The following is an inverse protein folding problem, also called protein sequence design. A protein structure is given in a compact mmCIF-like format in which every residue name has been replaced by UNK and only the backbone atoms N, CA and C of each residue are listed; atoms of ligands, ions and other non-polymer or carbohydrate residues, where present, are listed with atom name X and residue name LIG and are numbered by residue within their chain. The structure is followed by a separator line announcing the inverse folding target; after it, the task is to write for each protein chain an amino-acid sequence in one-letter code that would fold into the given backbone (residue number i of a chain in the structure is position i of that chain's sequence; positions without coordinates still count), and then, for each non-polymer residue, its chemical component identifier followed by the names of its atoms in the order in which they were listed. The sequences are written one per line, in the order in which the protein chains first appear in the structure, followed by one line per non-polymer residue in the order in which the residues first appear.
data_IF_937075415397
#
_entry.id   IF_937075415397
#
_cell.length_a   1.000
_cell.length_b   1.000
_cell.length_c   1.000
_cell.angle_alpha   90.00
_cell.angle_beta   90.00
_cell.angle_gamma   90.00
#
_symmetry.space_group_name_H-M   'P 1'
#
loop_
_entity.id
_entity.type
_entity.pdbx_description
1 polymer ?
#
# COMPACT_ATOMS: atom_id res chain seq x y z
N UNK A 1 -13.40 41.02 26.68
CA UNK A 1 -14.00 40.84 27.92
C UNK A 1 -14.47 39.29 27.27
N UNK A 2 -14.13 37.71 27.82
CA UNK A 2 -15.13 36.82 27.68
C UNK A 2 -15.88 36.17 28.46
N UNK A 3 -17.45 36.64 27.92
CA UNK A 3 -18.34 36.77 29.34
C UNK A 3 -18.15 35.23 30.05
N UNK A 4 -18.08 34.87 31.37
CA UNK A 4 -18.69 33.62 31.97
C UNK A 4 -19.31 32.65 31.71
N UNK A 5 -19.37 31.66 31.25
CA UNK A 5 -19.96 30.72 30.69
C UNK A 5 -19.93 30.36 29.51
N UNK A 6 -19.05 31.34 28.57
CA UNK A 6 -19.11 31.08 27.24
C UNK A 6 -18.45 30.00 26.78
N UNK A 7 -18.96 29.17 25.83
CA UNK A 7 -18.20 28.43 25.13
C UNK A 7 -17.31 28.55 24.22
N UNK A 8 -16.26 28.04 24.39
CA UNK A 8 -15.10 28.25 23.52
C UNK A 8 -14.66 26.95 22.40
N UNK A 9 -14.92 27.34 20.98
CA UNK A 9 -14.53 26.04 20.15
C UNK A 9 -13.06 26.43 19.62
N UNK A 10 -12.47 25.70 19.64
CA UNK A 10 -10.97 25.33 18.93
C UNK A 10 -11.60 25.04 17.54
N UNK A 11 -10.67 25.68 16.65
CA UNK A 11 -11.12 25.42 15.17
C UNK A 11 -9.54 24.84 14.40
N UNK A 12 -8.48 24.94 15.50
CA UNK A 12 -7.43 24.77 14.82
C UNK A 12 -6.22 24.67 15.68
N UNK A 13 -5.73 23.60 15.73
CA UNK A 13 -4.81 22.43 16.46
C UNK A 13 -3.22 22.32 15.57
N UNK A 14 -2.49 23.22 16.08
CA UNK A 14 -1.61 23.38 15.17
C UNK A 14 -0.29 21.88 15.78
N UNK A 15 -0.76 21.15 17.24
CA UNK A 15 0.15 19.99 16.99
C UNK A 15 -0.75 19.00 16.37
N UNK A 16 -2.03 18.91 16.08
CA UNK A 16 -2.44 17.76 15.51
C UNK A 16 -1.74 17.80 13.77
N UNK A 17 -2.38 19.48 13.33
CA UNK A 17 -1.63 19.89 11.72
C UNK A 17 -0.19 18.90 11.94
N UNK A 18 0.61 19.45 12.77
CA UNK A 18 1.79 18.76 12.77
C UNK A 18 2.20 17.52 12.79
N UNK A 19 1.35 17.07 13.64
CA UNK A 19 1.22 15.27 13.04
C UNK A 19 0.85 14.38 12.05
N UNK A 20 0.00 15.84 11.23
CA UNK A 20 -0.73 14.95 9.87
C UNK A 20 0.46 15.66 8.85
N UNK A 21 0.97 16.48 8.84
CA UNK A 21 2.30 16.84 8.22
C UNK A 21 3.24 15.39 7.86
N UNK A 22 3.35 14.25 8.52
CA UNK A 22 4.16 13.73 8.80
C UNK A 22 3.71 12.72 8.23
N UNK A 23 4.30 11.47 7.01
CA UNK A 23 4.16 10.37 6.62
C UNK A 23 4.26 9.15 7.61
N UNK A 24 2.68 9.31 8.00
CA UNK A 24 2.42 8.46 9.24
C UNK A 24 1.78 7.33 8.62
N UNK A 25 0.75 7.17 7.25
CA UNK A 25 0.35 6.16 6.77
C UNK A 25 1.56 5.13 5.70
N UNK A 26 2.55 5.23 6.10
CA UNK A 26 3.19 4.70 4.71
C UNK A 26 3.43 3.19 4.87
N UNK A 27 2.47 2.06 4.58
CA UNK A 27 2.70 1.11 4.70
C UNK A 27 3.89 0.18 3.51
N UNK A 28 5.07 -0.49 4.19
CA UNK A 28 5.87 -0.71 3.67
C UNK A 28 5.82 -2.12 3.26
N UNK A 29 6.24 -2.63 2.12
CA UNK A 29 6.08 -4.22 1.97
C UNK A 29 7.56 -4.76 2.77
N UNK A 30 7.92 -5.57 3.95
CA UNK A 30 8.60 -6.26 4.19
C UNK A 30 9.14 -7.29 3.16
N UNK A 31 10.73 -7.47 3.20
CA UNK A 31 11.67 -8.12 2.10
C UNK A 31 12.59 -8.82 2.96
N UNK A 32 12.91 -10.33 2.96
CA UNK A 32 14.11 -10.84 3.06
C UNK A 32 14.76 -11.14 2.26
N UNK A 33 15.88 -10.28 2.46
CA UNK A 33 17.35 -10.15 1.19
C UNK A 33 18.32 -10.92 1.95
N UNK A 34 18.75 -11.92 0.39
CA UNK A 34 19.76 -12.93 1.06
C UNK A 34 21.44 -12.49 0.03
N UNK A 35 22.72 -12.27 0.26
CA UNK A 35 23.32 -11.51 -0.46
C UNK A 35 24.25 -13.39 -0.65
N UNK A 36 24.48 -13.80 -1.32
CA UNK A 36 25.31 -14.96 -1.95
C UNK A 36 26.69 -14.72 -2.52
N UNK A 37 27.92 -15.56 -2.55
CA UNK A 37 28.62 -15.62 -3.67
C UNK A 37 28.57 -17.26 -4.27
N UNK A 38 28.87 -16.94 -5.61
CA UNK A 38 28.44 -18.34 -6.62
C UNK A 38 30.20 -18.49 -7.19
N UNK A 39 30.43 -19.17 -8.30
CA UNK A 39 31.98 -19.78 -8.80
C UNK A 39 32.53 -18.60 -9.64
N UNK A 40 31.55 -17.58 -10.16
CA UNK A 40 31.31 -16.53 -10.98
C UNK A 40 31.12 -15.05 -10.57
N UNK A 41 31.15 -15.01 -9.54
CA UNK A 41 30.63 -14.12 -8.73
C UNK A 41 29.52 -13.42 -7.24
N UNK A 42 28.70 -13.02 -7.41
CA UNK A 42 27.66 -12.70 -7.00
C UNK A 42 26.46 -12.89 -7.04
N UNK A 43 25.65 -13.37 -5.93
CA UNK A 43 24.13 -13.66 -6.23
C UNK A 43 23.38 -12.46 -4.94
N UNK A 44 22.08 -12.07 -5.28
CA UNK A 44 21.66 -11.15 -5.00
C UNK A 44 20.24 -11.87 -5.02
N UNK A 45 19.25 -12.17 -3.66
CA UNK A 45 18.27 -12.49 -3.83
C UNK A 45 16.95 -11.80 -3.04
N UNK A 46 16.24 -11.30 -2.98
CA UNK A 46 14.75 -10.97 -2.57
C UNK A 46 13.70 -11.55 -2.62
N UNK A 47 12.82 -11.87 -1.45
CA UNK A 47 11.59 -12.60 -1.08
C UNK A 47 10.93 -11.84 -0.60
N UNK A 48 9.83 -11.01 -0.82
CA UNK A 48 8.61 -10.53 -0.13
C UNK A 48 7.75 -11.22 1.10
N UNK A 49 6.99 -10.61 1.45
CA UNK A 49 5.86 -11.20 2.50
C UNK A 49 5.25 -12.34 1.91
N UNK A 50 4.61 -12.11 0.95
CA UNK A 50 3.83 -12.96 -0.07
C UNK A 50 4.45 -14.31 -0.76
N UNK A 51 6.15 -13.97 -0.53
CA UNK A 51 6.71 -15.24 -0.75
C UNK A 51 6.93 -14.78 -2.95
N UNK A 52 7.01 -13.70 -3.46
CA UNK A 52 7.11 -13.48 -4.45
C UNK A 52 8.75 -13.01 -4.22
N UNK A 53 9.58 -14.03 -5.03
CA UNK A 53 11.09 -13.73 -5.50
C UNK A 53 11.44 -13.35 -6.79
N UNK A 54 12.64 -12.52 -6.56
CA UNK A 54 13.46 -11.98 -7.53
C UNK A 54 14.96 -12.36 -7.05
N UNK A 55 15.77 -12.45 -8.18
CA UNK A 55 17.45 -12.58 -8.32
C UNK A 55 17.81 -11.76 -9.12
N UNK A 56 19.32 -11.83 -8.91
CA UNK A 56 20.23 -11.30 -9.78
C UNK A 56 21.61 -12.05 -9.72
N UNK A 57 22.29 -12.10 -10.45
CA UNK A 57 23.41 -12.16 -10.80
C UNK A 57 24.82 -11.58 -11.25
N UNK A 58 25.71 -11.02 -10.54
CA UNK A 58 26.78 -10.20 -11.35
C UNK A 58 28.10 -11.30 -11.62
N UNK A 59 28.62 -11.16 -12.55
CA UNK A 59 30.36 -11.58 -12.58
C UNK A 59 30.67 -11.02 -12.02
N UNK A 60 31.80 -11.24 -11.95
CA UNK A 60 32.80 -10.41 -10.67
C UNK A 60 33.95 -11.07 -10.05
N UNK A 61 35.19 -10.65 -10.55
CA UNK A 61 36.85 -11.11 -10.30
C UNK A 61 36.73 -11.51 -8.39
N UNK A 62 36.08 -12.33 -7.97
CA UNK A 62 36.60 -11.99 -6.46
C UNK A 62 37.93 -11.84 -5.81
N UNK A 63 38.17 -11.02 -5.07
CA UNK A 63 39.20 -10.83 -4.35
C UNK A 63 38.96 -10.58 -3.05
N UNK A 64 39.77 -11.01 -2.06
CA UNK A 64 39.99 -11.34 -0.38
C UNK A 64 40.42 -9.69 0.09
N UNK A 65 39.31 -9.55 0.95
CA UNK A 65 39.11 -7.84 1.63
C UNK A 65 40.49 -8.15 2.76
N UNK A 66 40.52 -6.94 3.27
CA UNK A 66 41.36 -6.81 3.94
C UNK A 66 40.66 -6.42 5.18
N UNK A 67 39.86 -5.90 5.27
CA UNK A 67 38.20 -6.03 6.64
C UNK A 67 37.53 -6.92 6.29
N UNK A 68 36.73 -7.09 7.55
CA UNK A 68 35.45 -7.84 7.32
C UNK A 68 34.27 -6.95 6.58
N UNK A 69 33.62 -7.39 4.96
CA UNK A 69 33.00 -7.00 4.61
C UNK A 69 31.42 -7.26 5.09
N UNK A 70 30.73 -7.97 5.92
CA UNK A 70 29.37 -8.29 5.83
C UNK A 70 28.76 -6.98 6.94
N UNK A 71 29.25 -6.36 7.66
CA UNK A 71 28.38 -5.36 7.85
C UNK A 71 28.28 -3.88 7.27
N UNK A 72 29.14 -4.01 6.08
CA UNK A 72 29.13 -3.01 5.23
C UNK A 72 28.11 -3.29 3.58
N UNK A 73 28.05 -4.68 3.69
CA UNK A 73 26.84 -5.09 2.53
C UNK A 73 25.67 -5.27 3.43
N UNK A 74 25.54 -5.34 4.45
CA UNK A 74 24.56 -5.23 5.24
C UNK A 74 23.77 -4.03 5.30
N UNK A 75 24.73 -2.80 5.73
CA UNK A 75 24.90 -1.72 5.29
C UNK A 75 24.14 -1.04 4.07
N UNK A 76 24.37 -1.38 3.01
CA UNK A 76 24.38 -0.99 2.02
C UNK A 76 22.85 -1.92 1.39
N UNK A 77 22.89 -3.11 1.78
CA UNK A 77 21.12 -3.77 1.01
C UNK A 77 20.14 -2.58 2.36
N UNK A 78 20.42 -2.37 3.36
CA UNK A 78 19.07 -1.78 3.81
C UNK A 78 18.74 -0.99 3.34
N UNK A 79 19.16 0.31 2.18
CA UNK A 79 19.06 1.50 1.69
C UNK A 79 17.98 0.82 0.97
N UNK A 80 16.39 1.22 1.36
CA UNK A 80 15.35 0.81 0.27
C UNK A 80 14.68 2.02 0.96
N UNK A 81 15.21 2.97 1.05
CA UNK A 81 13.97 3.97 1.99
C UNK A 81 13.12 4.98 0.69
N UNK A 82 13.53 4.78 -0.53
CA UNK A 82 12.73 5.34 -1.94
C UNK A 82 11.95 4.58 -2.41
N UNK A 83 11.84 3.06 -2.05
CA UNK A 83 10.90 2.11 -1.96
C UNK A 83 9.68 1.96 -1.56
N UNK A 84 8.68 0.70 -2.07
CA UNK A 84 7.65 0.63 -1.08
C UNK A 84 8.02 -0.74 -0.14
N UNK A 85 9.14 -0.82 -0.42
CA UNK A 85 10.25 -2.21 0.53
C UNK A 85 10.97 -1.31 1.33
N UNK A 86 10.58 -2.27 2.78
CA UNK A 86 11.64 -2.58 4.19
C UNK A 86 12.34 -3.98 4.00
N UNK A 87 13.47 -3.97 4.15
CA UNK A 87 14.14 -4.84 4.42
C UNK A 87 14.44 -4.78 6.02
N UNK A 88 13.23 -6.09 6.41
CA UNK A 88 13.07 -7.09 7.69
C UNK A 88 14.27 -7.76 8.16
N UNK A 89 14.94 -8.70 7.02
CA UNK A 89 16.10 -9.93 7.51
C UNK A 89 16.90 -9.60 5.96
N UNK A 90 18.40 -9.77 6.47
CA UNK A 90 19.51 -9.66 5.30
C UNK A 90 20.48 -10.42 5.77
N UNK A 91 20.85 -11.89 4.80
CA UNK A 91 21.32 -12.44 5.05
C UNK A 91 22.27 -12.62 4.05
N UNK A 92 24.21 -13.04 5.03
CA UNK A 92 25.22 -12.74 3.97
C UNK A 92 25.94 -14.07 4.51
N UNK A 93 25.72 -14.87 3.10
CA UNK A 93 26.01 -16.43 3.16
C UNK A 93 27.16 -16.30 2.19
N UNK A 94 28.47 -15.67 2.45
CA UNK A 94 29.61 -15.90 1.55
C UNK A 94 30.76 -16.92 2.43
N UNK A 95 31.15 -17.85 1.02
CA UNK A 95 32.09 -18.54 1.51
C UNK A 95 33.80 -18.25 2.44
N UNK A 96 33.99 -16.86 1.75
CA UNK A 96 35.06 -15.85 1.77
C UNK A 96 34.67 -15.04 2.38
N UNK A 97 35.65 -13.89 2.85
CA UNK A 97 35.34 -12.26 3.06
C UNK A 97 35.96 -11.72 1.97
N UNK A 98 35.35 -11.69 0.97
CA UNK A 98 35.27 -10.68 -0.10
C UNK A 98 35.01 -9.75 -0.96
N UNK A 99 36.03 -8.68 -1.22
CA UNK A 99 36.17 -7.52 -1.63
C UNK A 99 35.02 -7.43 -2.35
N UNK A 100 33.43 -6.41 -2.28
CA UNK A 100 32.51 -6.17 -3.11
C UNK A 100 32.57 -4.38 -2.80
N UNK A 101 32.68 -4.00 -3.60
CA UNK A 101 32.81 -2.47 -3.95
C UNK A 101 30.93 -2.14 -3.72
N UNK A 102 31.08 -0.73 -2.65
CA UNK A 102 29.67 -0.61 -2.89
C UNK A 102 28.73 -0.38 -3.57
N UNK A 103 29.33 0.26 -5.04
CA UNK A 103 28.12 0.62 -6.00
C UNK A 103 27.84 -0.76 -6.37
N UNK A 104 28.67 -2.15 -6.85
CA UNK A 104 28.22 -3.01 -7.06
C UNK A 104 27.13 -3.83 -6.54
N UNK A 105 27.35 -3.38 -4.84
CA UNK A 105 25.99 -3.76 -4.17
C UNK A 105 24.89 -2.90 -4.46
N UNK A 106 25.12 -1.41 -4.71
CA UNK A 106 23.95 -0.89 -4.99
C UNK A 106 23.28 -0.55 -6.34
N UNK A 107 23.95 -1.74 -7.32
CA UNK A 107 23.48 -1.67 -8.38
C UNK A 107 22.83 -2.72 -8.46
N UNK A 108 22.79 -4.04 -8.19
CA UNK A 108 22.30 -5.27 -7.68
C UNK A 108 21.09 -5.00 -6.83
N UNK A 109 21.20 -4.41 -6.11
CA UNK A 109 20.03 -4.05 -4.89
C UNK A 109 18.83 -3.12 -5.78
N UNK A 110 19.21 -2.28 -6.78
CA UNK A 110 18.14 -1.53 -7.48
C UNK A 110 17.81 -2.30 -8.02
N UNK A 111 18.61 -3.41 -8.93
CA UNK A 111 17.73 -4.40 -10.53
C UNK A 111 16.42 -5.41 -9.40
N UNK A 112 17.50 -6.06 -8.27
CA UNK A 112 16.97 -7.39 -7.54
C UNK A 112 15.76 -6.67 -6.99
N UNK A 113 15.09 -5.20 -6.59
CA UNK A 113 14.27 -4.97 -6.04
C UNK A 113 13.13 -4.08 -7.41
N UNK A 114 13.91 -3.66 -8.21
CA UNK A 114 12.78 -3.53 -9.46
C UNK A 114 12.23 -4.68 -9.98
N UNK A 115 13.09 -5.94 -10.27
CA UNK A 115 12.70 -7.07 -10.95
C UNK A 115 11.43 -7.66 -9.76
N UNK A 116 11.42 -7.32 -8.18
CA UNK A 116 11.12 -8.21 -7.54
C UNK A 116 9.50 -7.54 -7.66
N UNK A 117 9.11 -5.80 -7.85
CA UNK A 117 8.13 -5.38 -7.80
C UNK A 117 7.53 -6.09 -9.41
N UNK A 118 8.30 -6.09 -10.26
CA UNK A 118 7.74 -6.77 -11.35
C UNK A 118 7.07 -8.18 -11.57
N UNK A 119 7.78 -8.97 -10.45
CA UNK A 119 7.75 -10.31 -10.57
C UNK A 119 5.81 -10.06 -9.51
N UNK A 120 5.35 -8.79 -8.48
CA UNK A 120 4.52 -8.99 -7.70
C UNK A 120 3.60 -8.29 -8.91
N UNK A 121 3.54 -7.73 -9.74
CA UNK A 121 2.36 -7.22 -10.69
C UNK A 121 2.29 -8.23 -11.49
N UNK A 122 2.90 -8.90 -11.81
CA UNK A 122 3.08 -9.80 -13.03
C UNK A 122 1.84 -11.55 -12.30
N UNK A 123 2.19 -11.95 -10.82
CA UNK A 123 1.70 -12.77 -9.87
C UNK A 123 0.60 -12.42 -9.20
N UNK A 124 0.07 -11.13 -9.11
CA UNK A 124 -1.38 -10.41 -8.41
C UNK A 124 -2.36 -11.38 -9.36
N UNK A 125 -2.72 -11.99 -8.62
CA UNK A 125 -4.26 -12.23 -9.34
C UNK A 125 -5.23 -11.93 -8.01
N UNK A 126 -6.19 -10.92 -8.85
CA UNK A 126 -7.20 -10.24 -8.23
C UNK A 126 -8.38 -11.54 -7.35
N UNK A 127 -8.84 -11.55 -6.76
CA UNK A 127 -9.63 -13.15 -6.21
C UNK A 127 -10.78 -12.21 -6.59
N UNK A 128 -11.65 -12.68 -7.62
CA UNK A 128 -13.06 -12.40 -8.03
C UNK A 128 -14.25 -12.87 -7.27
N UNK A 129 -14.18 -12.49 -6.14
CA UNK A 129 -15.63 -13.01 -5.68
C UNK A 129 -16.79 -13.13 -6.35
N UNK A 130 -17.10 -14.35 -6.27
CA UNK A 130 -18.23 -15.11 -7.19
C UNK A 130 -19.38 -14.59 -6.11
N UNK A 131 -20.22 -13.11 -7.00
CA UNK A 131 -21.17 -13.21 -6.04
C UNK A 131 -22.57 -14.25 -6.69
N UNK A 132 -22.55 -14.40 -4.91
CA UNK A 132 -23.52 -16.12 -4.95
C UNK A 132 -24.85 -15.02 -5.59
N UNK A 133 -25.40 -14.58 -6.72
CA UNK A 133 -26.55 -14.42 -7.24
C UNK A 133 -27.89 -15.19 -5.94
N UNK A 134 -27.81 -14.71 -4.93
CA UNK A 134 -29.11 -15.22 -3.79
C UNK A 134 -29.55 -13.87 -3.53
N UNK A 135 -30.63 -13.40 -4.57
CA UNK A 135 -31.10 -12.86 -4.60
C UNK A 135 -32.53 -12.61 -3.20
N UNK A 136 -31.78 -12.44 -2.34
CA UNK A 136 -32.37 -11.95 -1.24
C UNK A 136 -33.66 -11.07 -1.89
N UNK A 137 -35.15 -11.74 -1.85
CA UNK A 137 -36.00 -10.97 -2.10
C UNK A 137 -36.62 -10.39 -0.31
N UNK A 138 -35.67 -9.53 -0.35
CA UNK A 138 -36.60 -8.51 0.81
C UNK A 138 -37.58 -7.21 0.57
N UNK A 139 -38.22 -6.79 1.02
CA UNK A 139 -39.02 -5.70 0.78
C UNK A 139 -38.39 -4.75 1.58
N UNK A 140 -38.14 -3.53 1.10
CA UNK A 140 -37.35 -2.31 1.69
C UNK A 140 -38.72 -1.67 2.72
N UNK A 141 -38.08 -0.94 3.66
CA UNK A 141 -38.62 -1.29 4.98
C UNK A 141 -39.92 -0.01 4.67
N UNK A 142 -39.34 1.10 4.04
CA UNK A 142 -40.52 2.19 3.52
C UNK A 142 -40.69 2.23 2.05
N UNK A 143 -41.84 2.99 1.64
CA UNK A 143 -42.72 2.90 0.46
C UNK A 143 -42.24 4.09 -0.32
N UNK A 144 -41.47 4.79 0.77
CA UNK A 144 -41.03 6.16 -0.37
C UNK A 144 -39.86 6.70 0.20
N UNK A 145 -39.13 7.01 -0.67
CA UNK A 145 -37.48 7.79 -0.17
C UNK A 145 -37.51 9.53 -0.75
N UNK A 146 -37.44 10.30 -0.50
CA UNK A 146 -36.86 11.66 0.17
C UNK A 146 -35.32 11.73 -0.84
N UNK A 147 -35.44 13.13 -0.84
CA UNK A 147 -34.14 13.29 -1.40
C UNK A 147 -32.41 13.28 -0.56
N UNK A 148 -33.24 12.50 1.31
CA UNK A 148 -32.74 12.07 1.71
C UNK A 148 -31.76 10.96 1.81
N UNK A 149 -32.20 10.21 0.99
CA UNK A 149 -32.50 8.65 0.23
C UNK A 149 -31.33 8.78 -0.42
N UNK A 150 -30.36 9.98 -0.86
CA UNK A 150 -29.66 9.65 -1.35
C UNK A 150 -29.86 9.42 -2.91
N UNK A 151 -30.62 8.82 -3.96
CA UNK A 151 -30.84 8.15 -4.57
C UNK A 151 -30.49 8.88 -6.06
N UNK A 152 -29.18 8.99 -6.57
CA UNK A 152 -28.44 9.65 -7.19
C UNK A 152 -28.35 9.29 -9.18
N UNK A 153 -27.88 7.34 -8.97
CA UNK A 153 -28.16 7.00 -10.71
C UNK A 153 -28.83 5.71 -10.38
N UNK A 154 -28.97 5.69 -11.70
CA UNK A 154 -30.25 4.86 -12.33
C UNK A 154 -29.90 3.29 -11.75
N UNK A 155 -29.10 2.95 -11.35
CA UNK A 155 -28.39 1.37 -10.67
C UNK A 155 -29.49 1.36 -9.32
N UNK A 156 -28.95 2.40 -8.46
CA UNK A 156 -29.91 2.44 -7.13
C UNK A 156 -31.05 2.69 -6.95
N UNK A 157 -31.61 3.77 -7.91
CA UNK A 157 -33.27 3.42 -8.44
C UNK A 157 -33.75 2.28 -8.64
N UNK A 158 -33.25 1.50 -9.34
CA UNK A 158 -33.75 0.51 -9.95
C UNK A 158 -33.32 -0.63 -8.52
N UNK A 159 -32.97 -0.84 -8.01
CA UNK A 159 -32.33 -1.60 -6.67
C UNK A 159 -33.52 -1.19 -5.55
N UNK A 160 -33.99 -0.22 -5.33
CA UNK A 160 -35.33 0.74 -4.90
C UNK A 160 -36.54 -0.23 -4.87
N UNK A 161 -36.86 0.36 -6.58
CA UNK A 161 -37.68 -0.33 -6.88
C UNK A 161 -38.16 -1.92 -6.86
N UNK A 162 -36.84 -2.35 -7.02
CA UNK A 162 -37.30 -3.76 -7.41
C UNK A 162 -37.52 -4.38 -5.48
N UNK A 163 -37.12 -3.86 -4.77
CA UNK A 163 -37.45 -4.28 -3.43
C UNK A 163 -38.67 -3.52 -2.86
N UNK A 164 -39.75 -2.63 -3.66
CA UNK A 164 -40.93 -2.62 -3.28
C UNK A 164 -41.19 -0.95 -3.03
N UNK A 165 -40.03 -0.02 -3.26
CA UNK A 165 -40.37 1.49 -3.16
C UNK A 165 -40.80 1.48 -4.40
N UNK A 166 -42.04 2.61 -4.01
CA UNK A 166 -43.02 3.16 -5.16
C UNK A 166 -42.63 4.42 -5.40
N UNK A 167 -42.25 5.60 -4.73
CA UNK A 167 -41.90 6.64 -4.42
C UNK A 167 -40.50 7.02 -4.71
N UNK A 168 -39.43 7.37 -5.38
CA UNK A 168 -38.09 8.01 -5.37
C UNK A 168 -37.84 9.43 -5.85
N UNK A 169 -37.77 10.09 -4.86
CA UNK A 169 -37.18 11.76 -4.81
C UNK A 169 -35.69 11.10 -5.29
N UNK A 170 -34.99 12.05 -6.39
CA UNK A 170 -33.88 12.26 -6.54
C UNK A 170 -32.73 12.90 -5.90
N UNK A 171 -31.64 12.02 -5.60
CA UNK A 171 -30.81 13.01 -4.42
C UNK A 171 -30.74 14.90 -5.15
N UNK A 172 -30.65 15.33 -4.12
CA UNK A 172 -30.51 17.02 -3.79
C UNK A 172 -29.12 16.94 -4.86
N UNK A 173 -28.25 16.33 -5.03
CA UNK A 173 -26.82 16.72 -6.49
C UNK A 173 -27.69 16.79 -7.39
N UNK A 174 -28.95 15.63 -8.11
CA UNK A 174 -29.33 15.56 -9.14
C UNK A 174 -30.67 16.52 -9.47
N UNK A 175 -30.77 16.98 -8.32
CA UNK A 175 -32.28 18.05 -8.40
C UNK A 175 -31.71 18.68 -7.18
N UNK A 176 -30.76 19.93 -6.91
CA UNK A 176 -31.75 20.32 -5.67
C UNK A 176 -32.59 21.36 -5.30
N UNK A 177 -33.56 21.07 -4.53
CA UNK A 177 -34.59 21.43 -3.77
C UNK A 177 -34.25 22.68 -3.58
N UNK A 178 -35.23 23.77 -3.38
CA UNK A 178 -35.18 25.37 -3.01
C UNK A 178 -35.67 25.41 -0.86
N UNK A 179 -34.92 25.58 -0.07
CA UNK A 179 -35.59 25.96 1.20
C UNK A 179 -35.41 24.95 2.12
N UNK A 180 -34.63 23.56 1.45
CA UNK A 180 -34.07 22.70 2.45
C UNK A 180 -33.35 22.41 3.29
N UNK A 181 -33.30 21.92 4.44
CA UNK A 181 -32.08 21.97 5.27
C UNK A 181 -31.22 20.72 4.68
N UNK A 182 -29.62 21.01 4.52
CA UNK A 182 -28.92 20.02 4.05
C UNK A 182 -28.52 19.69 5.63
N UNK A 183 -27.82 18.21 5.82
CA UNK A 183 -27.47 17.68 6.93
C UNK A 183 -26.03 17.65 6.89
#
# INVERSE_FOLDING_TARGET
RISPKTILYRNYDHAFEKLLEKPSAERKIDVSIEFSDNAFGFTLSATDETGCRAMVTYAFDKELARKPQEDNIRTQLQKLGGTIFKAADIKVNTTGNWFVPSSIIAEMRREVIEKLLQVRIISYKRELVKHSNNQINFSYPVKELTYLGNVYNSKAQTFYETHGVERIAPAFEAKPLKEVPLM
#
